data_IF_932582814904
#
_entry.id   IF_932582814904
#
_cell.length_a   1.000
_cell.length_b   1.000
_cell.length_c   1.000
_cell.angle_alpha   90.00
_cell.angle_beta   90.00
_cell.angle_gamma   90.00
#
_symmetry.space_group_name_H-M   'P 1'
#
loop_
_entity.id
_entity.type
_entity.pdbx_description
1 polymer ?
#
# COMPACT_ATOMS: atom_id res chain seq x y z
N UNK A 1 11.99 31.76 -14.74
CA UNK A 1 11.34 30.48 -14.94
C UNK A 1 10.48 29.97 -13.74
N UNK A 2 9.50 30.22 -14.54
CA UNK A 2 7.99 29.54 -13.48
C UNK A 2 8.69 28.08 -13.08
N UNK A 3 8.66 27.62 -11.93
CA UNK A 3 8.58 26.37 -11.50
C UNK A 3 7.42 25.67 -11.82
N UNK A 4 7.75 24.18 -12.21
CA UNK A 4 6.81 23.49 -12.13
C UNK A 4 5.82 23.22 -11.07
N UNK A 5 4.29 23.30 -10.95
CA UNK A 5 3.48 23.10 -9.85
C UNK A 5 4.03 21.43 -9.26
N UNK A 6 4.00 21.44 -7.81
CA UNK A 6 3.95 20.06 -7.22
C UNK A 6 3.26 19.29 -8.15
N UNK A 7 3.41 17.74 -7.88
CA UNK A 7 2.81 16.95 -8.39
C UNK A 7 0.93 16.81 -7.66
N UNK A 8 0.23 16.70 -8.37
CA UNK A 8 -1.07 15.82 -7.50
C UNK A 8 -0.86 14.90 -6.32
N UNK A 9 -2.27 14.46 -5.85
CA UNK A 9 -2.16 13.85 -4.59
C UNK A 9 -1.89 12.36 -5.14
N UNK A 10 -2.68 12.37 -6.17
CA UNK A 10 -3.03 11.15 -6.87
C UNK A 10 -1.69 10.63 -7.79
N UNK A 11 -1.14 11.71 -8.39
CA UNK A 11 0.24 11.39 -9.12
C UNK A 11 0.93 11.37 -8.38
N UNK A 12 1.37 11.79 -6.84
CA UNK A 12 2.12 11.29 -5.90
C UNK A 12 2.18 9.85 -5.56
N UNK A 13 0.87 9.07 -5.47
CA UNK A 13 0.70 7.98 -5.23
C UNK A 13 1.38 6.96 -6.22
N UNK A 14 0.34 7.35 -7.55
CA UNK A 14 1.25 6.60 -8.46
C UNK A 14 2.69 6.63 -8.64
N UNK A 15 3.24 7.44 -8.49
CA UNK A 15 5.12 7.60 -8.76
C UNK A 15 5.69 6.81 -7.41
N UNK A 16 5.00 7.41 -6.10
CA UNK A 16 5.45 6.69 -5.40
C UNK A 16 4.90 4.83 -5.32
N UNK A 17 4.16 4.37 -5.41
CA UNK A 17 3.74 2.97 -5.33
C UNK A 17 4.44 2.39 -6.56
N UNK A 18 4.37 2.64 -7.77
CA UNK A 18 5.47 2.16 -8.87
C UNK A 18 6.94 2.10 -8.61
N UNK A 19 7.57 2.58 -8.12
CA UNK A 19 8.97 3.04 -7.17
C UNK A 19 8.91 2.06 -6.16
N UNK A 20 8.08 1.80 -5.43
CA UNK A 20 7.68 1.21 -3.80
C UNK A 20 8.03 -0.14 -4.39
N UNK A 21 7.26 -0.55 -5.68
CA UNK A 21 6.91 -1.54 -5.86
C UNK A 21 7.93 -2.17 -6.24
N UNK A 22 8.59 -1.82 -7.51
CA UNK A 22 10.26 -1.80 -8.46
C UNK A 22 10.98 -2.50 -7.11
N UNK A 23 11.42 -1.53 -5.87
CA UNK A 23 12.09 -1.87 -4.79
C UNK A 23 12.07 -3.10 -4.29
N UNK A 24 11.00 -3.45 -3.46
CA UNK A 24 10.51 -4.53 -2.90
C UNK A 24 10.25 -5.90 -3.73
N UNK A 25 10.11 -5.61 -5.29
CA UNK A 25 9.90 -6.93 -6.45
C UNK A 25 8.48 -7.69 -6.48
N UNK A 26 7.72 -6.63 -5.85
CA UNK A 26 6.11 -6.92 -6.02
C UNK A 26 5.24 -6.56 -7.22
N UNK A 27 4.32 -6.89 -7.50
CA UNK A 27 3.13 -6.09 -8.37
C UNK A 27 2.65 -5.08 -8.42
N UNK A 28 3.34 -4.02 -9.28
CA UNK A 28 2.84 -2.43 -9.40
C UNK A 28 1.35 -2.68 -9.20
N UNK A 29 0.72 -3.06 -10.04
CA UNK A 29 -0.73 -2.89 -9.79
C UNK A 29 -1.62 -3.20 -8.55
N UNK A 30 -0.58 -4.88 -7.73
CA UNK A 30 -1.32 -4.89 -6.23
C UNK A 30 -0.96 -3.60 -5.54
N UNK A 31 -0.13 -3.01 -5.24
CA UNK A 31 0.20 -1.74 -4.10
C UNK A 31 -0.77 -0.43 -4.82
N UNK A 32 -0.36 -0.14 -6.16
CA UNK A 32 -1.39 0.56 -6.60
C UNK A 32 -2.91 0.36 -6.31
N UNK A 33 -3.89 -0.98 -6.17
CA UNK A 33 -4.72 -1.28 -5.75
C UNK A 33 -4.68 -0.66 -3.92
N UNK A 34 -4.05 -1.53 -3.41
CA UNK A 34 -4.10 -1.36 -1.72
C UNK A 34 -4.21 0.21 -1.24
N UNK A 35 -3.06 0.89 -2.02
CA UNK A 35 -3.33 2.43 -2.71
C UNK A 35 -4.42 3.43 -1.83
N UNK A 36 -5.21 2.42 -3.45
CA UNK A 36 -6.22 3.41 -4.09
C UNK A 36 -7.52 2.75 -2.35
N UNK A 37 -7.62 1.89 -2.55
CA UNK A 37 -8.83 1.01 -1.43
C UNK A 37 -8.06 2.14 0.10
N UNK A 38 -7.03 2.26 0.63
CA UNK A 38 -6.58 2.93 1.77
C UNK A 38 -7.13 4.19 1.95
N UNK A 39 -6.80 5.02 0.54
CA UNK A 39 -6.96 6.18 0.07
C UNK A 39 -6.54 7.32 1.44
N UNK A 40 -5.52 7.15 1.99
CA UNK A 40 -5.22 8.38 3.13
C UNK A 40 -4.71 9.43 2.66
N UNK A 41 -4.50 10.23 3.19
CA UNK A 41 -3.86 11.68 3.41
C UNK A 41 -2.90 11.59 4.05
N UNK A 42 -1.75 12.30 3.87
CA UNK A 42 -0.43 12.77 4.68
C UNK A 42 -1.38 13.38 6.41
N UNK A 43 -1.18 13.08 7.14
CA UNK A 43 -1.13 13.64 8.35
C UNK A 43 -2.72 12.89 8.95
N UNK A 44 -3.37 12.66 8.00
CA UNK A 44 -4.50 12.27 8.44
C UNK A 44 -4.74 10.63 9.02
N UNK A 45 -5.14 10.60 10.51
CA UNK A 45 -5.77 9.54 11.15
C UNK A 45 -7.24 9.15 11.16
N UNK A 46 -7.52 7.82 10.48
CA UNK A 46 -9.09 7.71 11.06
C UNK A 46 -8.98 6.31 12.57
N UNK A 47 -9.98 6.83 13.14
CA UNK A 47 -10.27 6.16 13.87
C UNK A 47 -11.48 4.84 14.34
N UNK A 48 -10.76 3.60 14.61
CA UNK A 48 -11.41 2.76 14.37
C UNK A 48 -12.33 2.31 15.45
N UNK A 49 -13.33 1.73 15.45
CA UNK A 49 -14.42 1.07 16.33
C UNK A 49 -13.78 0.68 17.91
N UNK A 50 -12.93 -0.15 17.48
CA UNK A 50 -11.65 -0.84 18.48
C UNK A 50 -10.71 0.16 19.46
N UNK A 51 -11.24 1.49 19.11
CA UNK A 51 -9.98 2.59 19.73
C UNK A 51 -8.70 2.16 18.63
N UNK A 52 -8.19 1.85 17.95
CA UNK A 52 -7.36 1.81 17.28
C UNK A 52 -7.37 2.81 16.49
N UNK A 53 -5.83 3.78 15.36
CA UNK A 53 -6.11 4.77 14.37
C UNK A 53 -5.59 3.90 13.12
N UNK A 54 -6.00 3.92 12.21
CA UNK A 54 -4.90 4.10 10.54
C UNK A 54 -4.41 5.39 10.23
N UNK A 55 -3.03 5.20 9.96
CA UNK A 55 -2.59 6.55 9.95
C UNK A 55 -1.78 6.94 8.34
N UNK A 56 -1.77 8.07 8.20
CA UNK A 56 -0.91 8.32 6.74
C UNK A 56 -1.74 7.70 5.54
N UNK A 57 -1.16 7.89 4.64
CA UNK A 57 -1.91 7.55 3.20
C UNK A 57 -1.65 6.02 2.97
N UNK A 58 -1.22 5.16 3.50
CA UNK A 58 -1.14 3.83 3.61
C UNK A 58 -2.33 3.23 4.49
N UNK A 59 -2.68 4.15 5.51
CA UNK A 59 -3.23 3.96 6.87
C UNK A 59 -3.04 2.65 7.64
N UNK A 60 -1.47 3.02 8.33
CA UNK A 60 -0.67 2.17 9.12
C UNK A 60 -1.60 1.82 10.62
N UNK A 61 -2.21 0.76 10.35
CA UNK A 61 -3.03 0.63 11.91
C UNK A 61 -1.79 0.48 13.45
N UNK A 62 -2.42 1.43 13.96
CA UNK A 62 -1.29 2.05 15.11
C UNK A 62 -1.06 0.32 16.23
N UNK A 63 -1.41 -0.48 16.42
CA UNK A 63 -0.99 -1.62 16.90
C UNK A 63 -0.09 -2.51 16.00
N UNK A 64 -0.01 -2.09 14.67
CA UNK A 64 1.02 -2.68 13.58
C UNK A 64 1.95 -1.53 13.72
N UNK A 65 1.96 -0.43 14.01
CA UNK A 65 3.20 0.57 14.44
C UNK A 65 3.61 0.55 15.49
N UNK A 66 3.01 -0.05 16.74
CA UNK A 66 3.72 -0.25 18.17
C UNK A 66 4.72 -0.94 18.36
N UNK A 67 4.37 -2.56 16.84
CA UNK A 67 5.27 -2.91 16.76
C UNK A 67 6.36 -3.01 16.14
N UNK A 68 6.93 -2.02 15.03
CA UNK A 68 7.21 -1.67 14.71
C UNK A 68 8.63 -0.30 15.27
N UNK A 69 8.20 -0.22 16.44
CA UNK A 69 8.72 0.97 17.43
C UNK A 69 10.58 0.29 17.62
N UNK A 70 10.45 -0.92 18.19
CA UNK A 70 11.67 -1.16 18.55
C UNK A 70 12.47 -0.96 16.98
N UNK A 71 12.37 -1.07 15.53
CA UNK A 71 13.24 -0.59 14.87
C UNK A 71 13.71 0.96 14.24
N UNK A 72 12.81 1.26 15.12
CA UNK A 72 12.93 2.93 15.36
C UNK A 72 11.93 3.34 14.33
N UNK A 73 10.93 2.78 13.79
CA UNK A 73 9.91 3.22 13.09
C UNK A 73 8.82 3.69 13.82
N UNK A 74 8.08 4.98 13.52
CA UNK A 74 7.57 5.67 14.42
C UNK A 74 5.91 6.16 13.43
N UNK A 75 5.04 6.90 14.05
CA UNK A 75 3.82 7.27 13.49
C UNK A 75 3.99 8.23 12.15
N UNK A 76 5.02 9.49 12.82
CA UNK A 76 5.39 10.38 12.27
C UNK A 76 5.96 10.11 11.01
N UNK A 77 6.73 9.11 11.03
CA UNK A 77 7.08 8.68 9.84
C UNK A 77 6.37 8.04 8.53
N UNK A 78 5.20 7.16 9.39
CA UNK A 78 4.12 6.31 8.22
C UNK A 78 2.76 8.37 7.50
N UNK A 79 3.31 8.94 8.66
CA UNK A 79 2.35 9.94 8.39
C UNK A 79 2.53 11.08 7.22
N UNK A 80 4.15 11.09 7.14
CA UNK A 80 4.88 12.18 6.18
C UNK A 80 4.16 12.09 4.63
N UNK A 81 4.48 13.12 4.08
CA UNK A 81 3.70 13.13 2.38
C UNK A 81 5.01 13.22 1.73
N UNK A 82 5.42 11.92 2.28
CA UNK A 82 6.48 11.21 1.10
C UNK A 82 6.07 9.94 0.60
N UNK A 83 7.19 9.56 -0.24
CA UNK A 83 6.93 8.08 -0.72
C UNK A 83 7.30 7.14 0.75
N UNK A 84 7.80 7.25 1.34
CA UNK A 84 8.12 6.43 2.66
C UNK A 84 7.12 5.72 3.32
N UNK A 85 5.36 5.87 3.04
CA UNK A 85 4.63 5.01 3.74
C UNK A 85 4.65 3.63 2.44
N UNK A 86 4.62 4.08 1.36
CA UNK A 86 4.94 3.30 0.51
C UNK A 86 5.48 2.39 0.04
N UNK A 87 6.90 3.10 0.36
CA UNK A 87 7.96 1.43 0.70
C UNK A 87 7.39 0.85 1.74
N UNK A 88 7.36 1.35 3.27
CA UNK A 88 6.88 0.31 3.97
C UNK A 88 5.81 -0.82 3.87
N UNK A 89 4.82 0.02 3.30
CA UNK A 89 3.31 -0.85 2.53
C UNK A 89 4.06 -1.89 2.12
N UNK A 90 4.39 -1.51 0.40
CA UNK A 90 5.48 -2.23 -0.21
C UNK A 90 6.40 -3.58 0.55
N UNK A 91 7.30 -3.16 1.36
CA UNK A 91 7.95 -4.21 2.13
C UNK A 91 7.12 -5.13 3.02
N UNK A 92 6.19 -4.54 3.65
CA UNK A 92 5.09 -5.31 4.60
C UNK A 92 4.51 -6.50 3.63
N UNK A 93 3.68 -6.20 1.97
CA UNK A 93 3.03 -6.71 1.02
C UNK A 93 4.20 -7.95 1.40
N UNK A 94 5.12 -7.98 0.73
CA UNK A 94 6.97 -8.55 0.30
C UNK A 94 6.71 -9.82 1.37
N UNK A 95 6.71 -8.92 2.65
CA UNK A 95 6.40 -10.21 3.50
C UNK A 95 5.33 -11.08 4.03
N UNK A 96 4.05 -10.85 3.37
CA UNK A 96 3.17 -11.59 3.31
C UNK A 96 3.23 -12.15 2.19
N UNK A 97 3.52 -12.13 0.91
CA UNK A 97 3.73 -12.83 -0.55
C UNK A 97 5.04 -13.82 -0.15
N UNK A 98 5.52 -13.70 0.68
CA UNK A 98 6.74 -14.42 1.14
C UNK A 98 6.46 -15.63 1.94
N UNK A 99 5.78 -15.42 3.12
CA UNK A 99 5.76 -16.23 4.53
C UNK A 99 4.34 -16.54 4.36
N UNK A 100 3.18 -15.57 3.93
CA UNK A 100 1.79 -16.44 4.04
C UNK A 100 1.42 -17.44 3.49
N UNK A 101 0.12 -17.95 3.58
CA UNK A 101 -0.73 -19.08 2.83
C UNK A 101 -1.42 -18.42 2.28
N UNK A 102 -1.92 -18.92 0.95
CA UNK A 102 -3.00 -18.90 0.13
C UNK A 102 -2.39 -18.62 -1.36
N UNK A 103 -3.66 -18.04 -1.94
CA UNK A 103 -3.24 -17.51 -3.49
C UNK A 103 -2.73 -16.05 -2.73
N UNK A 104 -1.69 -15.55 -4.29
CA UNK A 104 -1.33 -14.40 -4.03
C UNK A 104 -2.32 -13.15 -3.87
N UNK A 105 -3.20 -13.41 -3.69
CA UNK A 105 -4.10 -12.28 -3.59
C UNK A 105 -4.98 -12.39 -2.08
N UNK A 106 -5.18 -13.52 -1.78
CA UNK A 106 -5.04 -13.32 -0.11
C UNK A 106 -4.17 -13.49 0.69
N UNK A 107 -3.00 -13.89 0.44
CA UNK A 107 -1.53 -13.19 0.60
C UNK A 107 -1.79 -11.65 1.13
N UNK A 108 -2.02 -10.59 -0.33
CA UNK A 108 -1.88 -9.59 -0.34
C UNK A 108 -2.93 -8.73 0.39
N UNK A 109 -4.22 -9.46 0.98
CA UNK A 109 -5.20 -9.08 1.44
C UNK A 109 -4.67 -8.85 3.16
N UNK A 110 -3.83 -9.59 3.37
CA UNK A 110 -3.31 -9.55 4.80
C UNK A 110 -2.68 -8.88 5.31
N UNK A 111 -2.40 -7.70 4.15
CA UNK A 111 -2.14 -6.34 4.58
C UNK A 111 -3.09 -5.49 5.42
N UNK A 112 -4.80 -6.00 5.13
CA UNK A 112 -5.66 -5.42 5.57
C UNK A 112 -6.39 -6.24 7.04
N UNK A 113 -6.45 -7.76 7.03
CA UNK A 113 -6.73 -8.83 7.53
C UNK A 113 -6.69 -9.99 7.34
N UNK A 114 -6.05 -10.74 8.46
CA UNK A 114 -6.03 -12.85 8.17
C UNK A 114 -7.00 -13.18 8.73
N UNK A 115 -8.32 -12.26 9.20
CA UNK A 115 -9.34 -13.32 9.40
C UNK A 115 -10.33 -13.41 8.24
N UNK A 116 -10.42 -14.32 8.09
CA UNK A 116 -11.25 -14.82 6.25
C UNK A 116 -12.20 -13.73 5.64
N UNK A 117 -13.17 -13.12 7.22
CA UNK A 117 -14.63 -12.70 6.26
C UNK A 117 -13.68 -11.20 5.90
N UNK A 118 -12.91 -10.64 6.65
CA UNK A 118 -11.90 -9.60 6.08
C UNK A 118 -11.32 -9.70 5.34
N UNK A 119 -10.49 -10.19 4.93
CA UNK A 119 -9.61 -10.65 4.01
C UNK A 119 -10.64 -10.93 2.94
N UNK A 120 -11.31 -11.69 2.52
CA UNK A 120 -12.16 -11.39 1.91
C UNK A 120 -12.56 -10.77 1.04
N UNK A 121 -13.64 -9.94 1.96
CA UNK A 121 -14.09 -8.47 1.30
C UNK A 121 -13.19 -7.56 0.74
N UNK A 122 -11.82 -7.56 1.70
CA UNK A 122 -10.86 -6.93 0.91
C UNK A 122 -10.13 -6.88 -0.17
N UNK A 123 -9.98 -8.57 -0.46
CA UNK A 123 -9.30 -8.93 -1.56
C UNK A 123 -10.26 -9.10 -2.84
N UNK A 124 -11.52 -9.44 -2.75
CA UNK A 124 -12.49 -8.91 -3.75
C UNK A 124 -12.15 -7.18 -4.32
N UNK A 125 -12.52 -6.40 -3.51
CA UNK A 125 -11.98 -4.95 -4.15
C UNK A 125 -10.90 -5.21 -4.89
N UNK A 126 -9.81 -5.46 -4.26
CA UNK A 126 -8.36 -5.67 -4.80
C UNK A 126 -8.14 -5.91 -6.20
N UNK A 127 -8.56 -7.45 -6.08
CA UNK A 127 -8.27 -7.85 -6.93
C UNK A 127 -9.09 -7.21 -8.39
N UNK A 128 -10.02 -6.39 -8.34
CA UNK A 128 -11.04 -5.71 -8.82
C UNK A 128 -9.89 -4.41 -9.38
N UNK A 129 -9.55 -3.72 -8.69
CA UNK A 129 -8.29 -2.43 -8.81
C UNK A 129 -7.62 -2.86 -9.34
N UNK A 130 -6.65 -3.85 -8.82
CA UNK A 130 -5.41 -4.84 -9.64
C UNK A 130 -5.39 -4.66 -11.10
N UNK A 131 -6.80 -5.43 -11.57
CA UNK A 131 -7.30 -5.57 -13.18
C UNK A 131 -7.33 -4.10 -13.15
N UNK A 132 -7.68 -2.88 -13.14
CA UNK A 132 -7.87 -1.72 -13.75
C UNK A 132 -6.17 -1.22 -13.65
N UNK A 133 -5.34 -1.30 -12.45
CA UNK A 133 -4.52 -0.75 -12.71
C UNK A 133 -2.78 -1.20 -13.76
N UNK A 134 -3.45 -2.80 -13.81
CA UNK A 134 -2.74 -2.94 -14.59
C UNK A 134 -2.86 -2.92 -16.35
N UNK A 135 -3.98 -2.49 -16.47
CA UNK A 135 -4.50 -1.96 -17.91
C UNK A 135 -3.80 -0.56 -17.96
N UNK A 136 -4.25 0.21 -16.99
CA UNK A 136 -3.73 1.58 -16.86
C UNK A 136 -1.68 1.90 -16.90
N UNK A 137 -1.40 0.86 -16.42
CA UNK A 137 0.20 0.39 -16.08
C UNK A 137 0.41 -0.15 -17.40
N UNK A 138 0.17 -0.17 -18.72
CA UNK A 138 0.61 -1.30 -19.55
C UNK A 138 -0.07 -0.34 -20.54
N UNK A 139 -0.75 0.93 -20.66
CA UNK A 139 -1.19 1.92 -21.36
C UNK A 139 0.02 3.22 -21.31
N UNK A 140 1.09 3.01 -20.22
CA UNK A 140 1.78 4.61 -19.86
C UNK A 140 3.42 3.74 -19.27
N UNK A 141 3.04 2.23 -19.25
CA UNK A 141 4.79 2.02 -18.75
C UNK A 141 5.12 0.87 -19.62
N UNK A 142 6.06 0.48 -19.65
CA UNK A 142 6.79 -1.07 -20.25
C UNK A 142 6.76 -1.92 -19.04
N UNK A 143 6.07 -2.78 -19.19
CA UNK A 143 5.33 -3.47 -17.65
C UNK A 143 6.15 -4.99 -17.60
N UNK A 144 6.62 -5.52 -16.65
CA UNK A 144 7.42 -6.77 -16.73
C UNK A 144 6.62 -7.78 -15.99
N UNK A 145 6.36 -9.09 -15.89
CA UNK A 145 6.26 -9.92 -14.91
C UNK A 145 7.10 -10.32 -13.95
N UNK A 146 6.85 -9.94 -12.50
CA UNK A 146 6.90 -10.09 -11.28
C UNK A 146 6.85 -12.15 -10.97
N UNK A 147 8.18 -12.74 -11.11
CA UNK A 147 7.84 -13.65 -10.84
C UNK A 147 8.19 -14.24 -9.22
N UNK A 148 7.07 -15.05 -8.75
CA UNK A 148 7.47 -15.24 -7.06
C UNK A 148 6.76 -16.58 -7.01
#
# INVERSE_FOLDING_TARGET
MNALPPPSFIEQRIVCSVKAAIKYQIPANMLLGVAEIENGRPGRTSINENGTVDIGMMQFNSRYMARLGKFGIHASDVAAPNCYPFNLAAWRIAGHLARDKGDIWTRAANYHSRTPRFNAIYRKKLVRLAAKWEKWLRAHYEVKVVSR
#
